data_IF_253836011345
#
_entry.id   IF_253836011345
#
_cell.length_a   1.000
_cell.length_b   1.000
_cell.length_c   1.000
_cell.angle_alpha   90.00
_cell.angle_beta   90.00
_cell.angle_gamma   90.00
#
_symmetry.space_group_name_H-M   'P 1'
#
loop_
_entity.id
_entity.type
_entity.pdbx_description
1 polymer ?
#
# COMPACT_ATOMS: atom_id res chain seq x y z
N UNK A 1 15.76 -4.00 0.30
CA UNK A 1 14.84 -3.20 -0.02
C UNK A 1 13.90 -4.33 -0.68
N UNK A 2 12.48 -3.49 -0.60
CA UNK A 2 11.49 -4.86 -1.35
C UNK A 2 11.19 -3.88 -2.75
N UNK A 3 11.12 -4.22 -3.81
CA UNK A 3 10.49 -3.32 -5.42
C UNK A 3 8.70 -3.25 -5.47
N UNK A 4 8.44 -2.28 -5.45
CA UNK A 4 7.44 -2.05 -5.30
C UNK A 4 6.88 -2.19 -6.82
N UNK A 5 5.59 -3.39 -6.99
CA UNK A 5 5.08 -3.87 -8.33
C UNK A 5 3.59 -2.96 -8.28
N UNK A 6 3.13 -1.87 -9.30
CA UNK A 6 1.54 -1.33 -9.24
C UNK A 6 1.63 -2.61 -10.49
N UNK A 7 0.03 -2.62 -10.47
CA UNK A 7 -0.52 -3.22 -11.93
C UNK A 7 -1.17 -2.15 -12.62
N UNK A 8 -1.82 -2.39 -13.30
CA UNK A 8 -2.62 -1.17 -14.43
C UNK A 8 -3.61 -0.80 -13.54
N UNK A 9 -4.33 -1.43 -13.14
CA UNK A 9 -5.85 -1.05 -11.69
C UNK A 9 -5.10 -0.08 -10.78
N UNK A 10 -3.99 -0.20 -10.34
CA UNK A 10 -3.02 0.47 -9.49
C UNK A 10 -2.80 1.66 -9.67
N UNK A 11 -2.02 1.57 -11.00
CA UNK A 11 -2.06 2.62 -11.56
C UNK A 11 -2.74 3.60 -11.94
N UNK A 12 -3.84 3.78 -12.66
CA UNK A 12 -4.65 4.48 -12.43
C UNK A 12 -5.37 5.09 -11.45
N UNK A 13 -5.40 4.11 -10.25
CA UNK A 13 -5.73 4.70 -8.77
C UNK A 13 -4.90 6.04 -8.56
N UNK A 14 -3.60 5.53 -8.72
CA UNK A 14 -2.67 6.68 -8.37
C UNK A 14 -2.78 7.72 -8.96
N UNK A 15 -3.12 7.68 -10.34
CA UNK A 15 -3.43 8.45 -11.43
C UNK A 15 -4.72 9.82 -10.63
N UNK A 16 -5.92 9.03 -9.93
CA UNK A 16 -6.73 9.39 -9.43
C UNK A 16 -6.76 10.10 -8.31
N UNK A 17 -5.74 9.71 -7.50
CA UNK A 17 -5.16 10.41 -5.91
C UNK A 17 -5.34 12.13 -5.84
N UNK A 18 -5.80 12.46 -5.24
CA UNK A 18 -5.91 14.47 -5.71
C UNK A 18 -4.81 14.24 -4.82
N UNK A 19 -4.02 15.58 -5.67
CA UNK A 19 -2.79 16.25 -5.36
C UNK A 19 -2.36 15.97 -3.97
N UNK A 20 -3.05 16.38 -2.77
CA UNK A 20 -2.28 16.18 -1.78
C UNK A 20 -2.36 15.11 -1.34
N UNK A 21 -3.03 14.03 -1.74
CA UNK A 21 -2.54 12.83 -1.44
C UNK A 21 -1.35 12.29 -1.91
N UNK A 22 -0.52 12.58 -2.65
CA UNK A 22 0.38 12.37 -3.52
C UNK A 22 1.39 12.24 -2.54
N UNK A 23 2.48 13.18 -1.97
CA UNK A 23 3.06 13.36 -0.92
C UNK A 23 2.99 12.21 0.19
N UNK A 24 1.58 12.08 0.89
CA UNK A 24 1.50 11.35 2.12
C UNK A 24 1.82 9.80 1.42
N UNK A 25 0.64 9.49 -0.16
CA UNK A 25 1.23 8.07 -0.57
C UNK A 25 2.55 7.92 -1.12
N UNK A 26 3.45 8.59 -1.10
CA UNK A 26 5.02 8.47 -1.38
C UNK A 26 5.71 7.70 -0.32
N UNK A 27 5.61 8.77 0.87
CA UNK A 27 5.88 7.87 2.16
C UNK A 27 5.63 6.53 2.43
N UNK A 28 4.50 6.31 2.34
CA UNK A 28 4.12 5.12 1.90
C UNK A 28 4.84 3.92 1.27
N UNK A 29 4.97 4.40 0.39
CA UNK A 29 5.96 3.51 -0.90
C UNK A 29 7.09 3.63 -0.47
N UNK A 30 7.77 4.54 0.21
CA UNK A 30 9.34 4.44 0.73
C UNK A 30 8.86 3.39 2.02
N UNK A 31 8.23 3.58 2.90
CA UNK A 31 7.64 2.15 4.14
C UNK A 31 7.85 0.93 3.51
N UNK A 32 6.69 0.80 2.07
CA UNK A 32 6.25 -0.41 1.70
C UNK A 32 8.13 -1.13 1.38
N UNK A 33 8.66 -0.09 0.86
CA UNK A 33 10.09 -0.70 0.14
C UNK A 33 11.07 -1.43 1.11
N UNK A 34 11.18 -0.98 2.85
CA UNK A 34 11.89 -1.24 3.60
C UNK A 34 11.39 -1.97 4.39
N UNK A 35 10.06 -1.84 4.66
CA UNK A 35 9.40 -2.52 5.96
C UNK A 35 8.14 -2.83 5.82
N UNK A 36 7.64 -3.87 5.09
CA UNK A 36 5.86 -3.85 4.21
C UNK A 36 5.25 -4.68 4.98
N UNK A 37 6.02 -4.97 6.27
CA UNK A 37 5.54 -6.20 6.91
C UNK A 37 4.92 -5.81 8.71
N UNK A 38 5.09 -4.18 8.17
CA UNK A 38 4.58 -3.29 9.40
C UNK A 38 3.34 -2.96 9.03
N UNK A 39 2.79 -2.92 8.40
CA UNK A 39 1.36 -2.29 7.61
C UNK A 39 0.65 -3.74 8.17
N UNK A 40 -1.05 -3.31 8.46
CA UNK A 40 -1.68 -3.98 9.17
C UNK A 40 -2.63 -5.44 8.35
N UNK A 41 -3.04 -6.59 9.01
CA UNK A 41 -3.08 -7.50 8.34
C UNK A 41 -4.27 -7.23 7.75
N UNK A 42 -4.26 -7.77 6.48
CA UNK A 42 -6.13 -7.10 6.17
C UNK A 42 -7.52 -8.60 7.01
N UNK A 43 -7.00 -9.71 7.33
CA UNK A 43 -7.51 -9.85 8.60
C UNK A 43 -7.06 -10.55 9.72
N UNK A 44 -7.55 -9.66 10.89
CA UNK A 44 -7.22 -9.90 12.33
C UNK A 44 -6.72 -11.61 12.83
N UNK A 45 -7.76 -12.19 12.31
CA UNK A 45 -7.43 -14.02 12.42
C UNK A 45 -6.26 -14.18 11.39
N UNK A 46 -5.97 -13.80 10.64
CA UNK A 46 -4.57 -14.63 10.14
C UNK A 46 -3.34 -12.92 10.22
N UNK A 47 -3.11 -12.63 11.32
CA UNK A 47 -2.21 -11.53 11.44
C UNK A 47 -0.70 -12.32 10.87
N UNK A 48 0.07 -13.28 10.30
CA UNK A 48 1.00 -13.64 9.34
C UNK A 48 0.43 -13.87 7.84
N UNK A 49 -0.78 -13.10 7.47
CA UNK A 49 -1.15 -13.07 5.71
C UNK A 49 -0.29 -12.09 5.04
N UNK A 50 -0.19 -12.42 4.44
CA UNK A 50 1.29 -11.29 3.40
C UNK A 50 0.35 -10.26 2.20
N UNK A 51 -1.00 -10.49 2.76
CA UNK A 51 -1.89 -9.25 1.90
C UNK A 51 -2.32 -8.31 3.73
N UNK A 52 -1.39 -7.46 3.53
CA UNK A 52 -1.74 -6.18 4.03
C UNK A 52 -2.32 -4.80 3.92
N UNK A 53 -2.41 -3.75 4.55
CA UNK A 53 -3.17 -2.56 4.32
C UNK A 53 -2.55 -1.54 5.05
N UNK A 54 -2.10 -0.76 4.08
CA UNK A 54 -1.89 0.86 5.41
C UNK A 54 -2.89 1.94 4.98
N UNK A 55 -3.68 2.64 6.06
CA UNK A 55 -3.81 3.77 5.83
C UNK A 55 -3.13 4.96 5.99
N UNK A 56 -3.22 6.33 5.25
CA UNK A 56 -2.58 7.44 5.19
C UNK A 56 -3.21 8.68 4.72
N UNK A 57 -2.65 9.73 5.12
CA UNK A 57 -3.69 11.24 4.94
C UNK A 57 -4.41 11.38 6.22
N UNK A 58 -5.09 12.60 6.15
CA UNK A 58 -5.70 13.37 7.17
C UNK A 58 -6.39 11.97 7.66
N UNK A 59 -7.56 11.65 9.02
CA UNK A 59 -8.21 10.71 9.62
C UNK A 59 -7.98 9.46 8.72
N UNK A 60 -6.86 8.89 8.16
CA UNK A 60 -7.17 7.85 7.33
C UNK A 60 -7.77 7.70 6.18
N UNK A 61 -7.86 8.94 5.60
CA UNK A 61 -8.86 9.39 3.83
C UNK A 61 -8.30 8.58 2.68
N UNK A 62 -6.98 7.92 3.05
CA UNK A 62 -6.25 7.09 1.59
C UNK A 62 -5.63 6.06 2.22
N UNK A 63 -5.79 5.14 1.66
CA UNK A 63 -5.75 3.41 1.45
C UNK A 63 -5.05 2.77 0.75
N UNK A 64 -3.67 1.95 1.11
CA UNK A 64 -2.83 1.12 0.48
C UNK A 64 -3.68 -0.44 0.81
N UNK A 65 -3.98 -1.41 -0.23
CA UNK A 65 -3.77 -2.41 -0.13
C UNK A 65 -2.98 -3.50 -0.98
N UNK A 66 -1.82 -4.46 -0.57
CA UNK A 66 -0.76 -4.56 -0.92
C UNK A 66 -0.50 -5.75 -0.60
N UNK A 67 0.07 -6.61 -1.47
CA UNK A 67 0.58 -8.91 -1.08
C UNK A 67 2.54 -8.16 -1.08
N UNK A 68 2.59 -8.89 -0.56
CA UNK A 68 3.89 -9.00 0.16
C UNK A 68 4.52 -10.48 -0.44
N UNK A 69 5.64 -10.55 -1.55
CA UNK A 69 6.07 -11.82 -2.43
C UNK A 69 7.48 -11.93 -1.30
N UNK A 70 7.61 -12.50 -0.67
CA UNK A 70 8.75 -12.59 0.19
C UNK A 70 10.29 -13.06 -0.34
N UNK A 71 9.87 -14.06 -1.00
CA UNK A 71 11.06 -14.43 -1.90
C UNK A 71 11.57 -14.01 -2.92
N UNK A 72 10.52 -13.15 -3.74
CA UNK A 72 11.16 -11.90 -4.53
C UNK A 72 11.16 -10.96 -4.07
N UNK A 73 11.14 -10.42 -2.87
CA UNK A 73 11.36 -9.29 -2.52
C UNK A 73 10.01 -8.02 -3.19
N UNK A 74 9.30 -8.11 -3.17
CA UNK A 74 8.26 -7.88 -3.91
C UNK A 74 7.10 -7.35 -2.70
N UNK A 75 6.85 -6.01 -3.53
CA UNK A 75 5.12 -5.28 -2.98
C UNK A 75 4.58 -5.44 -3.96
N UNK A 76 3.09 -6.32 -4.12
CA UNK A 76 2.55 -5.66 -5.16
C UNK A 76 1.08 -5.09 -4.91
N UNK A 77 0.90 -3.89 -5.47
CA UNK A 77 0.14 -3.02 -5.20
C UNK A 77 -1.26 -3.59 -5.46
N UNK A 78 -2.31 -3.75 -4.80
CA UNK A 78 -3.73 -4.54 -4.99
C UNK A 78 -5.03 -3.70 -4.82
N UNK A 79 -4.84 -2.37 -4.39
CA UNK A 79 -5.58 -1.28 -4.03
C UNK A 79 -4.94 -0.11 -3.63
N UNK A 80 -5.10 1.28 -4.34
CA UNK A 80 -4.79 2.13 -3.94
C UNK A 80 -6.22 3.27 -3.96
N UNK A 81 -6.71 3.59 -2.89
CA UNK A 81 -7.74 4.80 -2.60
C UNK A 81 -7.66 5.74 -1.88
N UNK A 82 -8.69 6.65 -2.07
CA UNK A 82 -8.80 7.81 -1.74
C UNK A 82 -10.17 8.33 -1.02
N UNK A 83 -10.60 8.18 -0.10
CA UNK A 83 -11.85 8.14 0.91
C UNK A 83 -12.63 9.29 1.10
N UNK A 84 -11.90 10.62 1.29
CA UNK A 84 -12.13 11.73 1.43
C UNK A 84 -12.02 12.69 2.69
#
# INVERSE_FOLDING_TARGET
>A
MYRIVPDAASLEQVAALPVEALSVYAEVLAVLELQPWNGRPQHEDNPGAAVRYWSFGPDGAGQVVYLILEEQREVHLLLVQWLG
#
